data_IF_509195042330
#
_entry.id   IF_509195042330
#
_cell.length_a   1.000
_cell.length_b   1.000
_cell.length_c   1.000
_cell.angle_alpha   90.00
_cell.angle_beta   90.00
_cell.angle_gamma   90.00
#
_symmetry.space_group_name_H-M   'P 1'
#
loop_
_entity.id
_entity.type
_entity.pdbx_description
1 polymer ?
#
# COMPACT_ATOMS: atom_id res chain seq x y z
N UNK A 1 21.96 -12.77 -18.86
CA UNK A 1 21.15 -12.74 -17.68
C UNK A 1 20.16 -13.93 -17.22
N UNK A 2 20.47 -14.46 -15.95
CA UNK A 2 19.44 -15.21 -14.91
C UNK A 2 17.77 -15.70 -15.34
N UNK A 3 17.69 -16.67 -15.58
CA UNK A 3 16.30 -16.79 -16.06
C UNK A 3 15.38 -16.40 -14.87
N UNK A 4 14.40 -15.28 -14.91
CA UNK A 4 13.67 -15.02 -13.67
C UNK A 4 11.95 -15.34 -14.51
N UNK A 5 11.52 -16.44 -13.69
CA UNK A 5 10.32 -17.28 -13.63
C UNK A 5 8.78 -16.20 -12.66
N UNK A 6 7.74 -16.29 -13.36
CA UNK A 6 6.33 -15.60 -11.98
C UNK A 6 6.64 -16.38 -11.23
N UNK A 7 6.50 -15.78 -10.11
CA UNK A 7 5.93 -16.49 -8.77
C UNK A 7 4.88 -17.15 -8.44
N UNK A 8 3.92 -16.67 -9.08
CA UNK A 8 2.09 -16.94 -9.46
C UNK A 8 2.26 -17.75 -9.57
N UNK A 9 1.43 -19.15 -8.65
CA UNK A 9 1.22 -20.24 -8.95
C UNK A 9 0.62 -20.80 -10.46
N UNK A 10 0.94 -21.60 -11.73
CA UNK A 10 0.45 -21.76 -12.68
C UNK A 10 0.71 -21.26 -13.61
N UNK A 11 1.43 -19.66 -13.34
CA UNK A 11 2.10 -18.56 -14.70
C UNK A 11 3.34 -19.22 -15.04
N UNK A 12 3.32 -19.84 -16.27
CA UNK A 12 4.70 -20.02 -17.16
C UNK A 12 5.82 -18.69 -17.13
N UNK A 13 5.16 -17.65 -17.14
CA UNK A 13 5.56 -16.67 -17.89
C UNK A 13 6.98 -16.34 -17.66
N UNK A 14 8.14 -15.85 -18.33
CA UNK A 14 9.82 -16.00 -17.83
C UNK A 14 10.27 -14.92 -19.20
N UNK A 15 11.86 -14.69 -18.54
CA UNK A 15 12.33 -13.42 -19.44
C UNK A 15 12.56 -14.06 -20.55
N UNK A 16 12.80 -15.13 -20.55
CA UNK A 16 13.29 -15.61 -21.77
C UNK A 16 12.15 -15.77 -23.11
N UNK A 17 11.24 -16.38 -23.00
CA UNK A 17 9.59 -16.56 -23.75
C UNK A 17 8.72 -15.31 -23.59
N UNK A 18 8.92 -14.32 -22.52
CA UNK A 18 7.86 -12.57 -22.60
C UNK A 18 8.82 -11.91 -22.74
N UNK A 19 9.48 -11.61 -23.70
CA UNK A 19 10.39 -10.49 -24.06
C UNK A 19 9.16 -9.67 -24.43
N UNK A 20 9.28 -8.57 -23.38
CA UNK A 20 8.93 -7.31 -23.27
C UNK A 20 8.01 -7.38 -22.42
N UNK A 21 7.69 -8.09 -21.68
CA UNK A 21 6.47 -8.35 -20.37
C UNK A 21 7.91 -7.51 -18.75
N UNK A 22 7.01 -6.87 -18.23
CA UNK A 22 8.01 -6.74 -17.05
C UNK A 22 7.42 -7.41 -16.05
N UNK A 23 8.87 -7.16 -15.73
CA UNK A 23 8.60 -8.35 -13.87
C UNK A 23 8.76 -7.22 -12.74
N UNK A 24 7.99 -7.53 -11.74
CA UNK A 24 8.04 -6.65 -10.56
C UNK A 24 8.19 -7.27 -8.98
N UNK A 25 9.49 -6.74 -8.44
CA UNK A 25 9.52 -7.27 -7.15
C UNK A 25 8.03 -6.66 -6.55
N UNK A 26 8.44 -7.47 -5.42
CA UNK A 26 7.84 -7.23 -4.36
C UNK A 26 8.09 -5.91 -3.53
N UNK A 27 6.94 -4.89 -3.00
CA UNK A 27 6.85 -3.94 -2.01
C UNK A 27 7.60 -4.05 -0.97
N UNK A 28 9.16 -3.35 -0.40
CA UNK A 28 9.22 -3.33 0.77
C UNK A 28 8.57 -2.66 1.73
N UNK A 29 7.47 -1.99 1.29
CA UNK A 29 6.22 -1.62 2.19
C UNK A 29 5.63 -2.51 2.63
N UNK A 30 5.40 -3.29 4.59
CA UNK A 30 5.21 -4.55 4.86
C UNK A 30 3.47 -4.36 4.36
N UNK A 31 2.76 -3.58 4.29
CA UNK A 31 1.52 -3.44 4.42
C UNK A 31 1.31 -3.38 2.74
N UNK A 32 1.46 -3.17 1.69
CA UNK A 32 1.52 -3.34 0.79
C UNK A 32 1.99 -4.81 -0.07
N UNK A 33 3.42 -5.06 0.46
CA UNK A 33 3.69 -6.94 0.56
C UNK A 33 2.63 -7.84 1.12
N UNK A 34 2.49 -7.22 2.61
CA UNK A 34 0.84 -8.17 2.63
C UNK A 34 -0.37 -8.43 1.87
N UNK A 35 -0.23 -7.38 0.76
CA UNK A 35 -1.24 -7.58 -0.34
C UNK A 35 -1.22 -8.48 -0.90
N UNK A 36 0.08 -7.72 -1.88
CA UNK A 36 0.30 -8.78 -2.61
C UNK A 36 1.10 -10.39 -2.46
N UNK A 37 1.32 -10.69 -1.11
CA UNK A 37 1.46 -11.96 -0.77
C UNK A 37 0.13 -12.52 -0.60
N UNK A 38 -0.69 -12.10 -0.04
CA UNK A 38 -2.54 -12.67 -0.06
C UNK A 38 -2.60 -13.07 -1.81
N UNK A 39 -2.59 -11.90 -2.61
CA UNK A 39 -2.88 -12.24 -3.80
C UNK A 39 -2.54 -12.79 -5.12
N UNK A 40 -1.37 -13.36 -4.48
CA UNK A 40 -0.41 -14.72 -4.84
C UNK A 40 -0.33 -15.75 -4.93
N UNK A 41 -1.61 -15.84 -3.54
CA UNK A 41 -2.39 -16.92 -2.96
C UNK A 41 -1.09 -18.16 -2.70
N UNK A 42 0.17 -17.87 -2.12
CA UNK A 42 1.12 -18.63 -1.72
C UNK A 42 1.36 -18.87 -0.57
N UNK A 43 1.32 -19.69 -0.04
CA UNK A 43 1.61 -19.97 1.61
C UNK A 43 2.74 -20.03 2.17
N UNK A 44 3.94 -20.24 1.50
CA UNK A 44 5.30 -20.27 1.61
C UNK A 44 5.72 -18.32 1.76
N UNK A 45 4.62 -17.38 1.48
CA UNK A 45 5.34 -16.28 1.48
C UNK A 45 5.09 -15.73 2.60
N UNK A 46 4.06 -16.13 3.55
CA UNK A 46 3.89 -15.38 4.98
C UNK A 46 4.77 -15.59 5.66
N UNK A 47 5.60 -16.54 5.34
CA UNK A 47 6.50 -17.07 6.62
C UNK A 47 7.65 -16.06 5.71
N UNK A 48 7.93 -14.85 5.34
CA UNK A 48 9.16 -14.54 4.59
C UNK A 48 9.05 -12.71 5.02
N UNK A 49 9.99 -12.21 4.99
CA UNK A 49 9.81 -11.13 5.03
C UNK A 49 10.07 -10.32 3.65
N UNK A 50 9.87 -8.77 3.95
CA UNK A 50 9.72 -8.45 2.64
C UNK A 50 10.60 -8.19 1.67
N UNK A 51 12.09 -8.03 2.90
CA UNK A 51 13.27 -8.18 1.96
C UNK A 51 13.56 -9.38 1.12
N UNK A 52 12.96 -10.41 1.86
CA UNK A 52 13.30 -11.78 1.39
C UNK A 52 13.22 -12.04 -0.18
N UNK A 53 10.92 -11.32 0.22
CA UNK A 53 10.13 -11.28 -1.52
C UNK A 53 10.79 -10.33 -2.35
N UNK A 54 11.13 -9.82 -2.18
CA UNK A 54 11.97 -7.87 -2.61
C UNK A 54 13.22 -8.44 -3.65
N UNK A 55 13.89 -9.58 -3.33
CA UNK A 55 15.46 -9.81 -3.43
C UNK A 55 14.94 -11.21 -4.47
N UNK A 56 14.30 -12.25 -4.58
CA UNK A 56 14.15 -13.41 -4.39
C UNK A 56 13.13 -13.74 -5.69
N UNK A 57 11.94 -13.21 -5.80
CA UNK A 57 11.00 -13.40 -6.08
C UNK A 57 10.03 -11.93 -7.25
N UNK A 58 9.40 -12.68 -8.54
CA UNK A 58 9.08 -11.48 -9.08
C UNK A 58 8.07 -11.94 -9.43
N UNK A 59 6.77 -11.37 -10.28
CA UNK A 59 5.39 -11.25 -10.41
C UNK A 59 5.54 -10.30 -11.80
N UNK A 60 4.75 -11.12 -12.80
CA UNK A 60 4.88 -10.28 -14.31
C UNK A 60 3.62 -9.81 -14.36
N UNK A 61 3.66 -8.71 -15.32
CA UNK A 61 2.87 -7.91 -15.90
C UNK A 61 1.19 -8.01 -16.04
N UNK A 62 1.33 -9.28 -16.54
CA UNK A 62 -0.02 -10.09 -16.57
C UNK A 62 -1.01 -9.65 -15.42
N UNK A 63 -0.16 -9.74 -14.20
CA UNK A 63 -1.20 -10.26 -12.86
C UNK A 63 -1.63 -8.63 -12.63
N UNK A 64 -1.29 -7.36 -13.14
CA UNK A 64 -1.55 -5.93 -13.09
C UNK A 64 -2.89 -5.77 -13.75
N UNK A 65 -3.57 -5.02 -13.29
CA UNK A 65 -4.39 -4.30 -14.46
C UNK A 65 -4.23 -2.99 -15.12
N UNK A 66 -3.90 -2.69 -16.62
CA UNK A 66 -3.49 -1.61 -17.21
C UNK A 66 -3.64 -0.11 -16.55
N UNK A 67 -4.61 -0.45 -15.58
CA UNK A 67 -5.22 1.10 -14.64
C UNK A 67 -4.07 1.21 -13.53
N UNK A 68 -3.45 0.08 -13.07
CA UNK A 68 -2.21 0.26 -12.28
C UNK A 68 -1.23 0.90 -12.69
N UNK A 69 -0.83 0.74 -14.23
CA UNK A 69 0.66 1.34 -14.55
C UNK A 69 0.99 2.75 -14.25
N UNK A 70 1.61 3.09 -14.06
CA UNK A 70 1.44 4.73 -14.09
C UNK A 70 2.22 5.40 -15.26
N UNK A 71 2.41 4.52 -16.23
CA UNK A 71 2.06 4.93 -17.99
C UNK A 71 1.99 4.27 -19.20
N UNK A 72 2.23 4.17 -20.42
CA UNK A 72 1.79 3.26 -21.65
C UNK A 72 2.87 2.05 -21.57
N UNK A 73 3.99 2.09 -21.14
CA UNK A 73 5.21 1.52 -20.90
C UNK A 73 5.33 0.39 -19.83
N UNK A 74 4.12 0.64 -19.41
CA UNK A 74 3.93 -0.75 -18.51
C UNK A 74 5.21 -0.91 -17.77
N UNK A 75 6.03 -0.24 -17.34
CA UNK A 75 7.61 -0.82 -16.56
C UNK A 75 7.69 0.10 -15.20
N UNK A 76 6.73 0.48 -14.42
CA UNK A 76 5.93 1.34 -13.04
C UNK A 76 4.88 1.01 -12.66
N UNK A 77 4.41 0.44 -11.09
CA UNK A 77 3.38 0.21 -11.31
C UNK A 77 3.39 1.06 -10.09
N UNK A 78 1.82 1.64 -10.33
CA UNK A 78 1.43 3.04 -9.00
C UNK A 78 1.37 1.96 -7.88
N UNK A 79 0.86 3.20 -6.82
CA UNK A 79 1.37 2.90 -5.21
C UNK A 79 -0.03 1.62 -4.73
N UNK A 80 -1.01 1.67 -5.39
CA UNK A 80 -2.41 0.58 -5.11
C UNK A 80 -2.37 -0.17 -5.71
N UNK A 81 -0.91 -0.34 -6.67
CA UNK A 81 -1.17 -1.45 -7.35
C UNK A 81 -0.94 -2.69 -6.62
N UNK A 82 -1.64 -3.79 -6.87
CA UNK A 82 -1.66 -5.31 -6.34
C UNK A 82 -1.77 -6.41 -7.57
N UNK A 83 -1.53 -7.28 -7.34
CA UNK A 83 -1.80 -8.64 -8.24
C UNK A 83 -3.14 -8.67 -8.12
N UNK A 84 -4.52 -9.12 -9.04
CA UNK A 84 -5.22 -9.38 -8.91
C UNK A 84 -5.49 -10.59 -9.77
N UNK A 85 -4.85 -10.61 -10.93
CA UNK A 85 -5.14 -11.72 -11.60
C UNK A 85 -4.52 -12.97 -11.67
N UNK A 86 -5.27 -14.09 -10.77
CA UNK A 86 -4.96 -15.25 -10.80
C UNK A 86 -5.36 -15.88 -12.06
N UNK A 87 -4.14 -16.77 -12.56
CA UNK A 87 -4.44 -17.56 -13.34
C UNK A 87 -4.50 -19.17 -12.67
N UNK A 88 -6.25 -19.08 -12.24
CA UNK A 88 -6.72 -20.38 -11.84
C UNK A 88 -7.68 -20.64 -13.20
N UNK A 89 -7.51 -22.10 -13.71
CA UNK A 89 -8.40 -22.39 -14.94
C UNK A 89 -9.60 -22.70 -14.27
N UNK A 90 -10.78 -21.85 -13.71
CA UNK A 90 -11.94 -21.92 -13.56
C UNK A 90 -13.14 -21.36 -13.85
N UNK A 91 -13.56 -20.88 -14.64
CA UNK A 91 -14.99 -20.09 -15.43
C UNK A 91 -15.18 -19.57 -14.30
N UNK A 92 -16.09 -17.87 -13.87
CA UNK A 92 -16.82 -17.32 -13.62
C UNK A 92 -16.77 -15.89 -13.68
N UNK A 93 -17.44 -14.86 -14.52
CA UNK A 93 -18.11 -13.89 -14.05
C UNK A 93 -17.57 -13.06 -12.43
N UNK A 94 -17.71 -11.80 -13.26
CA UNK A 94 -18.31 -10.74 -12.53
C UNK A 94 -18.74 -10.37 -11.15
N UNK A 95 -18.99 -9.51 -10.31
CA UNK A 95 -19.13 -8.22 -10.73
C UNK A 95 -18.66 -6.63 -9.80
N UNK A 96 -18.71 -5.60 -10.48
CA UNK A 96 -19.17 -4.37 -9.39
C UNK A 96 -18.38 -4.08 -8.11
N UNK A 97 -17.67 -2.66 -8.29
CA UNK A 97 -17.59 -2.05 -7.35
C UNK A 97 -18.47 -0.77 -7.13
N UNK A 98 -19.71 -1.01 -6.58
CA UNK A 98 -20.46 0.03 -6.14
C UNK A 98 -20.06 1.05 -5.42
N UNK A 99 -20.05 2.65 -6.04
CA UNK A 99 -19.81 3.50 -5.18
C UNK A 99 -20.49 4.31 -4.19
N UNK A 100 -20.83 4.59 -3.32
CA UNK A 100 -21.58 4.88 -2.50
C UNK A 100 -21.24 6.61 -3.00
N UNK A 101 -21.31 7.41 -3.50
CA UNK A 101 -21.54 8.93 -3.71
C UNK A 101 -22.13 9.64 -2.25
N UNK A 102 -20.92 9.95 -1.40
CA UNK A 102 -21.65 10.66 -0.42
C UNK A 102 -21.13 12.74 -0.93
N UNK A 103 -22.35 13.42 -0.46
CA UNK A 103 -21.94 14.97 -1.06
C UNK A 103 -21.01 15.12 -0.46
N UNK A 104 -19.75 15.97 -0.52
CA UNK A 104 -19.02 16.70 0.12
C UNK A 104 -19.84 18.06 0.08
N UNK A 105 -20.48 18.52 0.73
CA UNK A 105 -21.04 19.90 1.46
C UNK A 105 -19.96 20.64 1.83
N UNK A 106 -19.75 22.09 0.71
CA UNK A 106 -18.33 22.96 1.47
C UNK A 106 -19.24 23.68 2.55
N UNK A 107 -18.23 24.43 3.35
CA UNK A 107 -18.47 25.11 4.22
C UNK A 107 -16.69 26.05 4.82
N UNK A 108 -15.83 26.08 4.12
CA UNK A 108 -15.64 27.27 4.37
C UNK A 108 -14.85 27.95 6.25
N UNK A 109 -14.03 28.49 6.26
CA UNK A 109 -12.83 29.09 5.33
C UNK A 109 -12.12 30.04 6.87
N UNK A 110 -10.83 30.56 6.56
CA UNK A 110 -10.40 31.43 7.19
C UNK A 110 -9.96 31.17 9.08
N UNK A 111 -9.03 31.76 9.62
CA UNK A 111 -7.21 32.13 9.35
C UNK A 111 -6.68 32.52 10.52
N UNK A 112 -5.74 32.71 10.47
CA UNK A 112 -4.80 32.88 11.64
C UNK A 112 -5.01 34.50 11.99
N UNK A 113 -4.60 34.14 13.39
CA UNK A 113 -4.27 35.21 14.36
C UNK A 113 -4.18 35.18 15.94
N UNK A 114 -2.59 34.40 16.13
CA UNK A 114 -1.75 34.82 17.49
C UNK A 114 -1.29 36.62 17.83
N UNK A 115 -1.55 37.25 18.40
CA UNK A 115 -1.52 37.14 19.78
C UNK A 115 -1.76 37.42 21.51
N UNK A 116 -0.84 37.13 22.23
CA UNK A 116 -0.66 37.57 23.38
C UNK A 116 -1.47 38.54 24.65
N UNK A 117 -2.24 38.01 25.22
CA UNK A 117 -1.73 39.35 26.60
C UNK A 117 -2.27 38.56 28.05
N UNK A 118 -1.35 39.15 28.88
CA UNK A 118 -0.88 38.58 30.51
C UNK A 118 -2.46 39.00 31.06
N UNK A 119 -2.42 38.15 32.17
CA UNK A 119 -3.03 38.75 33.24
C UNK A 119 -2.66 37.30 34.50
N UNK A 120 -2.13 37.70 35.66
CA UNK A 120 -2.14 37.05 36.79
C UNK A 120 -3.13 37.82 37.85
N UNK A 121 -4.23 36.56 38.86
CA UNK A 121 -3.10 37.21 39.98
C UNK A 121 -3.90 35.74 41.13
N UNK A 122 -2.80 36.09 42.55
CA UNK A 122 -3.34 35.96 43.29
C UNK A 122 -3.96 34.20 43.90
N UNK A 123 -3.06 33.52 44.79
CA UNK A 123 -3.67 32.56 45.66
C UNK A 123 -2.83 33.20 46.69
N UNK A 124 -3.58 33.84 48.10
CA UNK A 124 -3.34 33.86 49.02
C UNK A 124 -3.77 31.88 50.02
N UNK A 125 -3.22 31.78 51.31
CA UNK A 125 -3.16 32.19 52.24
C UNK A 125 -1.85 31.37 53.39
N UNK A 126 -1.39 32.04 54.21
CA UNK A 126 -1.34 31.69 55.71
C UNK A 126 -0.82 30.71 55.93
N UNK A 127 0.52 29.88 56.45
CA UNK A 127 0.77 29.01 57.79
C UNK A 127 1.32 29.98 58.38
N UNK A 128 0.64 30.24 60.04
CA UNK A 128 1.55 30.76 60.94
C UNK A 128 2.23 29.04 61.85
N UNK A 129 3.17 29.24 62.93
CA UNK A 129 3.28 28.53 63.58
C UNK A 129 4.68 28.86 64.39
N UNK A 130 4.86 30.03 65.41
CA UNK A 130 5.71 30.05 66.16
C UNK A 130 5.64 28.57 66.80
N UNK A 131 6.88 27.99 67.16
CA UNK A 131 7.39 28.25 68.39
C UNK A 131 7.41 27.27 69.75
N UNK A 132 8.31 26.43 69.86
CA UNK A 132 8.85 25.70 71.42
C UNK A 132 9.85 24.71 71.28
#
# INVERSE_FOLDING_TARGET
MGLRYCCVPGCLSNTETDMGLSFFSFPLDPKRCSEWVKNCNRHDFRAKSPIDLHRGYRVCGKHFQPTMFAGMSQSRLKKFAVPTLLMSDNSMMEVEATIPAVPITSEAVSESTSPDVIAIPSTSKEVTSEGQ
#
